data_IF_313101073549
#
_entry.id   IF_313101073549
#
_cell.length_a   1.000
_cell.length_b   1.000
_cell.length_c   1.000
_cell.angle_alpha   90.00
_cell.angle_beta   90.00
_cell.angle_gamma   90.00
#
_symmetry.space_group_name_H-M   'P 1'
#
loop_
_entity.id
_entity.type
_entity.pdbx_description
1 polymer ?
#
# COMPACT_ATOMS: atom_id res chain seq x y z
N UNK A 1 3.18 8.32 5.35
CA UNK A 1 3.54 9.08 4.07
C UNK A 1 4.90 7.98 4.32
N UNK A 2 5.82 8.29 4.99
CA UNK A 2 7.26 7.87 5.00
C UNK A 2 7.73 6.30 4.87
N UNK A 3 6.31 5.44 4.98
CA UNK A 3 6.40 3.72 4.93
C UNK A 3 5.60 3.74 3.22
N UNK A 4 4.65 4.72 3.05
CA UNK A 4 4.15 4.66 1.55
C UNK A 4 5.14 4.90 0.50
N UNK A 5 5.82 5.99 0.93
CA UNK A 5 7.43 6.19 0.01
C UNK A 5 7.94 5.46 -0.22
N UNK A 6 8.49 4.64 1.03
CA UNK A 6 9.76 3.20 0.81
C UNK A 6 8.88 2.02 0.39
N UNK A 7 7.85 1.90 0.44
CA UNK A 7 7.11 1.00 -0.13
C UNK A 7 6.81 1.08 -1.19
N UNK A 8 6.45 2.11 -2.02
CA UNK A 8 6.59 2.07 -3.44
C UNK A 8 7.97 2.49 -4.33
N UNK A 9 8.66 2.97 -3.26
CA UNK A 9 10.00 2.89 -4.18
C UNK A 9 10.50 1.04 -4.07
N UNK A 10 10.86 0.60 -3.03
CA UNK A 10 10.90 -0.24 -2.94
C UNK A 10 10.03 -1.32 -4.23
N UNK A 11 9.33 -1.06 -4.29
CA UNK A 11 8.42 -2.08 -5.58
C UNK A 11 8.58 -1.33 -6.88
N UNK A 12 9.01 -0.33 -7.17
CA UNK A 12 9.42 0.26 -8.37
C UNK A 12 10.62 -0.08 -8.82
N UNK A 13 11.38 -0.10 -7.78
CA UNK A 13 12.87 -0.58 -7.95
C UNK A 13 12.94 -2.14 -8.11
N UNK A 14 11.91 -3.13 -7.60
CA UNK A 14 12.16 -4.22 -7.88
C UNK A 14 11.71 -4.74 -9.04
N UNK A 15 10.55 -3.53 -10.17
CA UNK A 15 10.19 -4.24 -11.20
C UNK A 15 10.77 -3.18 -11.70
N UNK A 16 11.74 -3.25 -12.59
CA UNK A 16 12.53 -2.44 -13.32
C UNK A 16 11.30 -2.09 -14.64
N UNK A 17 10.94 -2.78 -15.44
CA UNK A 17 10.02 -2.53 -16.66
C UNK A 17 8.62 -1.90 -16.45
N UNK A 18 8.37 -2.04 -15.10
CA UNK A 18 7.09 -1.32 -14.61
C UNK A 18 8.04 0.24 -14.38
N UNK A 19 8.98 0.58 -14.01
CA UNK A 19 10.05 1.92 -13.37
C UNK A 19 9.65 2.40 -14.99
N UNK A 20 10.21 1.23 -15.89
CA UNK A 20 10.43 2.48 -16.81
C UNK A 20 9.44 2.89 -17.41
N UNK A 21 7.91 2.15 -17.35
CA UNK A 21 6.57 2.76 -17.37
C UNK A 21 6.35 3.70 -17.19
N UNK A 22 6.39 4.07 -15.99
CA UNK A 22 6.54 5.22 -15.36
C UNK A 22 6.91 6.44 -15.57
N UNK A 23 8.40 6.24 -16.17
CA UNK A 23 9.49 7.27 -15.92
C UNK A 23 8.70 7.61 -17.74
N UNK A 24 8.31 6.80 -18.64
CA UNK A 24 7.98 6.90 -19.70
C UNK A 24 6.46 7.60 -19.96
N UNK A 25 5.97 7.35 -18.90
CA UNK A 25 4.36 8.04 -18.88
C UNK A 25 4.05 8.50 -17.38
N UNK A 26 4.83 9.34 -17.33
CA UNK A 26 4.60 10.05 -15.70
C UNK A 26 2.95 9.85 -14.95
N UNK A 27 2.13 10.29 -16.17
CA UNK A 27 0.92 9.69 -15.36
C UNK A 27 0.45 9.03 -14.98
N UNK A 28 1.58 7.28 -14.86
CA UNK A 28 1.10 6.32 -14.15
C UNK A 28 1.29 6.43 -12.47
N UNK A 29 2.08 7.35 -12.17
CA UNK A 29 2.68 7.55 -10.88
C UNK A 29 1.52 7.68 -9.86
N UNK A 30 0.51 7.95 -9.81
CA UNK A 30 -0.47 7.94 -8.90
C UNK A 30 -1.17 6.43 -8.48
N UNK A 31 -1.19 6.15 -10.15
CA UNK A 31 -1.73 4.27 -10.26
C UNK A 31 -0.27 3.77 -9.62
N UNK A 32 0.59 3.66 -9.55
CA UNK A 32 1.93 3.46 -9.05
C UNK A 32 1.51 3.46 -6.93
N UNK A 33 1.81 4.57 -6.58
CA UNK A 33 1.60 4.64 -5.14
C UNK A 33 0.08 4.36 -5.07
N UNK A 34 -0.83 4.22 -5.59
CA UNK A 34 -2.22 3.43 -5.21
C UNK A 34 -1.80 1.92 -5.22
N UNK A 35 -1.28 1.88 -6.05
CA UNK A 35 -1.11 -0.15 -6.29
C UNK A 35 -0.16 -0.25 -4.93
N UNK A 36 1.04 0.25 -5.05
CA UNK A 36 1.76 0.32 -3.55
C UNK A 36 1.33 -0.08 -2.23
N UNK A 37 0.29 1.13 -2.49
CA UNK A 37 -0.29 1.15 -0.95
C UNK A 37 -1.21 0.21 -0.69
N UNK A 38 -2.20 -1.05 -1.67
CA UNK A 38 -2.62 -1.15 -1.68
C UNK A 38 -1.93 -3.00 -1.43
N UNK A 39 -0.49 -3.10 -2.45
CA UNK A 39 -0.04 -4.74 -2.14
C UNK A 39 0.95 -4.83 -0.92
N UNK A 40 1.49 -3.48 -0.37
CA UNK A 40 2.34 -3.40 1.03
C UNK A 40 1.90 -1.92 1.68
N UNK A 41 0.32 -2.48 2.57
CA UNK A 41 -0.26 -1.12 2.94
C UNK A 41 0.58 -0.85 4.54
N UNK A 42 0.78 0.54 4.56
CA UNK A 42 1.36 1.08 5.77
C UNK A 42 0.50 0.16 7.16
N UNK A 43 -0.46 0.35 7.14
CA UNK A 43 -1.13 -0.39 8.35
C UNK A 43 -1.82 -1.76 7.52
N UNK A 44 -1.37 -2.89 7.90
CA UNK A 44 -1.48 -4.26 8.07
C UNK A 44 -2.89 -5.06 8.75
N UNK A 45 -3.09 -4.47 10.14
CA UNK A 45 -4.24 -4.53 10.46
C UNK A 45 -4.81 -3.24 11.08
N UNK A 46 -6.02 -3.55 11.12
CA UNK A 46 -6.96 -2.39 12.12
C UNK A 46 -7.69 -3.19 13.06
N UNK A 47 -7.94 -2.72 14.79
CA UNK A 47 -8.32 -3.13 15.99
C UNK A 47 -9.77 -2.56 16.05
N UNK A 48 -10.54 -3.32 16.25
CA UNK A 48 -11.89 -3.28 16.99
C UNK A 48 -12.21 -4.08 18.09
N UNK A 49 -13.23 -3.29 18.38
CA UNK A 49 -14.13 -4.29 19.80
C UNK A 49 -15.43 -4.24 19.27
N UNK A 50 -16.25 -5.17 19.17
CA UNK A 50 -17.54 -5.67 19.11
C UNK A 50 -18.30 -4.84 20.25
N UNK A 51 -19.47 -4.30 20.20
CA UNK A 51 -20.15 -3.66 21.01
C UNK A 51 -21.32 -4.47 21.06
N UNK A 52 -21.99 -5.18 20.35
CA UNK A 52 -22.96 -6.34 20.21
C UNK A 52 -22.16 -7.42 19.37
N UNK A 53 -23.34 -8.15 20.03
CA UNK A 53 -22.91 -9.79 18.92
C UNK A 53 -22.93 -9.22 17.77
N UNK A 54 -22.24 -10.02 17.13
CA UNK A 54 -22.36 -9.92 15.58
C UNK A 54 -21.62 -10.81 14.99
N UNK A 55 -22.32 -11.73 13.78
CA UNK A 55 -22.24 -12.74 12.68
C UNK A 55 -21.59 -11.97 11.93
N UNK A 56 -20.70 -12.80 11.81
CA UNK A 56 -19.50 -12.79 10.29
C UNK A 56 -19.59 -13.69 9.32
N UNK A 57 -19.53 -13.51 8.52
CA UNK A 57 -19.99 -15.28 7.89
C UNK A 57 -20.67 -16.33 9.02
N UNK A 58 -19.99 -17.43 9.17
CA UNK A 58 -19.89 -18.22 9.79
C UNK A 58 -19.86 -18.14 11.03
N UNK A 59 -19.54 -17.40 11.35
CA UNK A 59 -18.60 -16.68 12.78
C UNK A 59 -19.65 -16.04 13.81
N UNK A 60 -19.98 -16.65 15.07
CA UNK A 60 -20.77 -15.82 15.91
C UNK A 60 -19.72 -15.07 16.62
N UNK A 61 -19.79 -13.46 17.08
CA UNK A 61 -18.48 -13.13 17.64
C UNK A 61 -18.73 -12.55 18.98
N UNK A 62 -19.01 -12.55 20.19
CA UNK A 62 -19.98 -12.14 21.17
C UNK A 62 -19.33 -10.43 21.24
N UNK A 63 -20.28 -9.99 22.06
CA UNK A 63 -19.94 -8.52 22.32
C UNK A 63 -18.70 -8.53 23.29
N UNK A 64 -18.26 -7.31 23.01
CA UNK A 64 -16.57 -6.98 23.87
C UNK A 64 -15.40 -7.46 23.49
N UNK A 65 -15.77 -8.55 22.55
CA UNK A 65 -14.24 -8.88 21.41
C UNK A 65 -13.34 -8.50 20.83
N UNK A 66 -11.96 -8.87 20.92
CA UNK A 66 -11.60 -7.84 19.98
C UNK A 66 -11.76 -8.88 18.64
N UNK A 67 -11.26 -7.53 17.83
CA UNK A 67 -11.32 -8.47 16.25
C UNK A 67 -10.02 -7.46 15.58
N UNK A 68 -9.19 -8.27 15.21
CA UNK A 68 -8.16 -7.83 14.22
C UNK A 68 -8.64 -7.42 12.46
N UNK A 69 -9.15 -6.62 11.99
CA UNK A 69 -9.45 -6.61 10.41
C UNK A 69 -7.95 -6.60 9.65
N UNK A 70 -8.45 -7.34 8.95
CA UNK A 70 -6.73 -7.66 8.18
C UNK A 70 -7.01 -7.04 6.95
N UNK A 71 -6.06 -5.36 6.95
CA UNK A 71 -6.62 -4.85 5.66
C UNK A 71 -5.58 -5.66 4.42
N UNK A 72 -4.57 -6.18 4.89
CA UNK A 72 -3.70 -6.79 3.86
C UNK A 72 -4.15 -8.13 3.68
N UNK A 73 -5.05 -8.65 3.50
CA UNK A 73 -5.82 -9.55 3.36
C UNK A 73 -6.79 -8.97 2.70
N UNK A 74 -7.55 -8.03 3.09
CA UNK A 74 -8.68 -7.62 2.61
C UNK A 74 -7.90 -6.97 1.04
N UNK A 75 -6.77 -6.46 0.95
CA UNK A 75 -6.22 -5.94 -0.60
C UNK A 75 -5.66 -6.89 -1.42
N UNK A 76 -6.29 -8.16 -0.91
CA UNK A 76 -5.52 -9.54 -1.89
C UNK A 76 -6.51 -10.17 -1.83
N UNK A 77 -7.59 -9.64 -1.75
CA UNK A 77 -9.15 -10.33 -2.04
C UNK A 77 -9.22 -11.29 -3.60
N UNK A 78 -9.31 -12.08 -3.97
CA UNK A 78 -9.31 -12.41 -5.27
C UNK A 78 -10.22 -12.24 -6.33
N UNK A 79 -11.40 -12.22 -5.04
CA UNK A 79 -12.99 -11.94 -5.30
C UNK A 79 -13.14 -10.11 -5.90
N UNK A 80 -11.66 -9.45 -5.50
CA UNK A 80 -12.29 -7.77 -5.89
C UNK A 80 -10.31 -7.77 -6.82
N UNK A 81 -9.30 -8.28 -6.80
CA UNK A 81 -8.33 -7.94 -6.94
C UNK A 81 -7.96 -9.22 -8.12
N UNK A 82 -7.99 -9.10 -9.20
CA UNK A 82 -7.15 -10.08 -10.07
C UNK A 82 -5.43 -10.38 -9.68
N UNK A 83 -5.17 -11.06 -9.77
CA UNK A 83 -3.68 -11.78 -8.88
C UNK A 83 -3.57 -10.86 -8.11
N UNK A 84 -4.18 -10.92 -7.19
CA UNK A 84 -3.98 -9.68 -6.05
C UNK A 84 -2.56 -9.74 -5.34
N UNK A 85 -1.64 -10.65 -5.92
CA UNK A 85 -0.10 -11.04 -5.28
C UNK A 85 0.98 -9.98 -6.03
N UNK A 86 0.32 -9.59 -7.97
CA UNK A 86 0.86 -9.06 -8.43
C UNK A 86 1.29 -7.38 -8.11
N UNK A 87 2.24 -7.23 -8.24
CA UNK A 87 2.22 -5.09 -8.30
C UNK A 87 2.10 -5.22 -9.33
N UNK A 88 1.30 -4.01 -10.44
CA UNK A 88 0.89 -3.73 -11.37
C UNK A 88 0.41 -1.99 -11.11
N UNK A 89 1.47 -1.43 -12.12
CA UNK A 89 0.80 0.28 -11.90
C UNK A 89 -0.02 0.73 -12.27
N UNK A 90 -0.57 -0.03 -13.39
CA UNK A 90 -1.44 0.45 -14.31
C UNK A 90 -3.12 -0.78 -13.56
N UNK A 91 -2.83 -1.07 -12.86
CA UNK A 91 -4.00 -1.58 -12.00
C UNK A 91 -5.36 -1.03 -12.15
N UNK A 92 -6.50 -1.09 -12.53
CA UNK A 92 -7.41 -0.17 -12.48
C UNK A 92 -8.01 -0.06 -11.77
N UNK A 93 -8.19 -1.13 -10.78
CA UNK A 93 -9.10 -1.06 -9.55
C UNK A 93 -8.16 -0.86 -8.10
N UNK A 94 -7.05 -0.62 -8.02
CA UNK A 94 -5.93 -0.53 -7.13
C UNK A 94 -6.71 0.98 -5.84
N UNK A 95 -7.41 1.64 -6.39
CA UNK A 95 -8.29 2.72 -5.50
C UNK A 95 -9.09 2.13 -4.68
N UNK A 96 -9.75 0.56 -4.68
CA UNK A 96 -10.57 0.55 -4.04
C UNK A 96 -9.76 -0.45 -2.73
N UNK A 97 -8.79 -0.68 -2.68
CA UNK A 97 -7.84 -0.67 -1.54
C UNK A 97 -8.11 -0.48 -0.28
N UNK A 98 -8.43 -1.04 1.02
CA UNK A 98 -8.77 -0.24 2.32
C UNK A 98 -7.54 0.04 3.02
N UNK A 99 -6.35 0.24 2.73
CA UNK A 99 -5.44 0.85 3.01
C UNK A 99 -5.18 2.02 4.01
N UNK A 100 -6.73 2.78 3.25
CA UNK A 100 -6.92 4.42 4.30
C UNK A 100 -8.52 3.82 5.23
N UNK A 101 -8.70 2.86 5.15
CA UNK A 101 -9.69 2.71 6.37
C UNK A 101 -11.36 2.93 5.09
N UNK A 102 -12.27 3.15 5.52
CA UNK A 102 -13.86 2.75 5.05
C UNK A 102 -14.54 3.65 5.64
N UNK A 103 -15.98 4.31 5.39
CA UNK A 103 -16.97 4.75 6.04
C UNK A 103 -16.75 5.98 6.82
N UNK A 104 -16.96 5.83 7.96
CA UNK A 104 -16.73 7.21 9.04
C UNK A 104 -15.13 6.68 9.93
N UNK A 105 -14.51 6.03 9.29
CA UNK A 105 -13.14 5.67 9.59
C UNK A 105 -12.20 6.26 8.70
N UNK A 106 -12.81 6.46 7.70
CA UNK A 106 -11.53 6.93 6.58
C UNK A 106 -10.55 7.70 6.87
N UNK A 107 -9.43 7.68 6.66
CA UNK A 107 -7.98 8.23 6.76
C UNK A 107 -8.36 9.60 6.64
N UNK A 108 -8.27 10.73 7.39
CA UNK A 108 -8.97 12.16 7.16
C UNK A 108 -7.72 12.82 6.15
N UNK A 109 -6.02 12.30 6.49
CA UNK A 109 -4.94 12.21 5.37
C UNK A 109 -4.92 11.99 4.30
N UNK A 110 -6.00 10.89 3.66
CA UNK A 110 -6.04 10.51 2.69
C UNK A 110 -5.23 11.03 1.18
N UNK A 111 -5.97 12.02 1.01
CA UNK A 111 -5.70 12.86 -0.54
C UNK A 111 -4.09 13.27 0.04
N UNK A 112 -3.76 13.97 0.92
CA UNK A 112 -2.86 14.70 1.15
C UNK A 112 -1.73 13.51 1.32
N UNK A 113 -2.01 12.63 1.61
CA UNK A 113 -0.88 10.88 1.79
C UNK A 113 -0.25 10.98 0.47
N UNK A 114 -1.35 10.65 -0.76
CA UNK A 114 -1.55 10.10 -1.80
C UNK A 114 -0.29 11.24 -2.97
N UNK A 115 -0.90 12.93 -2.40
CA UNK A 115 -0.07 13.46 -2.88
C UNK A 115 1.22 13.84 -2.35
N UNK A 116 1.03 13.52 -0.95
CA UNK A 116 3.07 13.80 -1.20
C UNK A 116 3.77 12.62 -1.35
N UNK A 117 3.56 11.25 -1.41
CA UNK A 117 4.45 10.15 -1.98
C UNK A 117 4.26 10.45 -2.99
N UNK A 118 2.91 10.76 -4.08
CA UNK A 118 3.15 10.77 -5.51
C UNK A 118 4.63 12.22 -6.06
N UNK A 119 4.50 12.97 -4.73
CA UNK A 119 5.55 13.89 -5.14
C UNK A 119 6.82 14.05 -5.07
N UNK A 120 6.99 12.87 -3.78
CA UNK A 120 7.94 12.33 -3.25
C UNK A 120 8.37 11.66 -4.20
N UNK A 121 8.17 10.33 -4.59
CA UNK A 121 8.88 9.69 -5.33
C UNK A 121 8.77 9.98 -7.04
N UNK A 122 7.97 11.10 -7.61
CA UNK A 122 8.48 11.92 -9.14
C UNK A 122 9.85 12.83 -8.54
N UNK A 123 9.46 12.97 -7.85
CA UNK A 123 10.91 14.01 -7.61
C UNK A 123 12.30 13.28 -7.46
N UNK A 124 12.03 12.07 -6.81
CA UNK A 124 13.47 11.51 -6.68
C UNK A 124 13.90 10.77 -7.97
N UNK A 125 12.51 10.46 -8.98
CA UNK A 125 12.79 9.73 -10.56
C UNK A 125 13.59 10.78 -10.84
N UNK A 126 12.85 12.07 -10.91
CA UNK A 126 13.24 13.21 -12.37
C UNK A 126 14.82 13.62 -11.28
N UNK A 127 15.27 13.30 -10.28
CA UNK A 127 16.39 14.46 -9.74
C UNK A 127 17.63 12.66 -9.74
N UNK A 128 16.97 11.84 -10.06
CA UNK A 128 17.76 10.52 -10.07
C UNK A 128 17.72 9.31 -10.81
N UNK A 129 18.23 9.85 -12.76
CA UNK A 129 17.42 8.70 -13.45
C UNK A 129 17.82 7.56 -13.39
N UNK A 130 18.95 7.06 -12.43
CA UNK A 130 20.00 6.00 -12.66
C UNK A 130 19.52 5.15 -11.19
N UNK A 131 18.78 5.67 -10.47
CA UNK A 131 17.98 4.82 -9.37
C UNK A 131 17.83 3.24 -9.43
N UNK A 132 18.68 2.56 -8.59
CA UNK A 132 18.81 1.44 -8.36
C UNK A 132 18.75 0.90 -6.88
N UNK A 133 17.90 -0.31 -7.11
CA UNK A 133 18.17 -0.82 -5.74
C UNK A 133 19.42 -1.96 -5.51
N UNK A 134 19.57 -1.01 -4.21
CA UNK A 134 20.50 -1.51 -3.24
C UNK A 134 20.43 -2.74 -2.22
N UNK A 135 20.93 -2.87 -1.04
CA UNK A 135 20.45 -3.49 -0.15
C UNK A 135 18.95 -3.30 0.82
N UNK A 136 18.37 -4.17 1.09
CA UNK A 136 17.12 -3.76 1.63
C UNK A 136 16.59 -5.07 2.54
N UNK A 137 15.74 -4.54 3.41
CA UNK A 137 14.89 -5.55 4.35
C UNK A 137 13.35 -5.32 3.77
N UNK A 138 13.06 -6.69 4.36
CA UNK A 138 11.75 -6.89 3.94
C UNK A 138 10.60 -6.09 4.81
N UNK A 139 9.77 -5.53 4.02
CA UNK A 139 8.76 -4.99 4.62
C UNK A 139 8.26 -5.55 5.89
N UNK A 140 8.07 -5.28 6.78
CA UNK A 140 7.49 -5.57 8.34
C UNK A 140 7.03 -5.02 9.12
N UNK A 141 5.96 -5.69 10.28
CA UNK A 141 5.16 -4.82 10.96
C UNK A 141 3.94 -4.67 10.28
N UNK A 142 3.03 -4.37 12.39
CA UNK A 142 1.73 -4.25 11.62
C UNK A 142 1.25 -2.94 11.36
N UNK A 143 1.78 -1.94 12.17
CA UNK A 143 2.09 -0.16 12.01
C UNK A 143 3.03 -0.10 11.17
N UNK A 144 2.80 0.93 10.32
CA UNK A 144 4.00 1.51 10.11
C UNK A 144 4.82 0.69 9.09
N UNK A 145 3.96 -0.54 8.73
CA UNK A 145 4.88 -1.42 8.03
C UNK A 145 5.58 -1.10 6.42
N UNK A 146 7.23 -1.43 6.48
CA UNK A 146 7.71 -0.93 5.98
C UNK A 146 9.36 -1.25 5.70
N UNK A 147 10.06 -1.58 4.89
CA UNK A 147 11.65 -1.83 5.32
C UNK A 147 12.37 -1.34 6.50
N UNK A 148 13.04 -1.54 7.02
CA UNK A 148 14.05 -1.15 8.01
C UNK A 148 15.03 -0.48 7.70
N UNK A 149 15.36 -1.36 6.94
CA UNK A 149 15.99 -0.64 5.93
C UNK A 149 16.64 -0.33 4.42
N UNK A 150 16.56 0.60 3.07
CA UNK A 150 16.40 0.83 1.95
C UNK A 150 17.96 1.13 1.25
N UNK A 151 18.82 0.89 0.83
CA UNK A 151 19.80 1.38 0.30
C UNK A 151 19.39 1.34 -1.21
N UNK A 152 19.93 2.89 -2.01
CA UNK A 152 19.62 3.03 -3.20
C UNK A 152 21.06 3.72 -3.82
N UNK A 153 21.39 2.87 -4.88
CA UNK A 153 22.36 3.66 -5.85
C UNK A 153 22.01 4.60 -6.81
N UNK A 154 22.75 5.97 -7.67
CA UNK A 154 22.23 6.93 -8.04
C UNK A 154 23.33 6.76 -9.33
#
# INVERSE_FOLDING_TARGET
IQASVMNTLLLLLQHPSQLDDVRREPGLLDGAVAEAIRLVPPVAFVERWTREPVRVADVDIPAREFVGVSVIGANRDPAVFADPGVFDVRRPNAGRALSFSYGIHACLGLHLARIQSTAAIGGLLAAFPGLELGRFEPPSGFAFRRPASLEIGW
#
